data_IF_527684749513
#
_entry.id   IF_527684749513
#
_cell.length_a   1.000
_cell.length_b   1.000
_cell.length_c   1.000
_cell.angle_alpha   90.00
_cell.angle_beta   90.00
_cell.angle_gamma   90.00
#
_symmetry.space_group_name_H-M   'P 1'
#
loop_
_entity.id
_entity.type
_entity.pdbx_description
1 polymer ?
#
# COMPACT_ATOMS: atom_id res chain seq x y z
N UNK A 1 -31.67 -44.55 1.68
CA UNK A 1 -30.77 -44.62 3.04
C UNK A 1 -30.02 -42.64 2.59
N UNK A 2 -30.06 -42.60 1.68
CA UNK A 2 -28.98 -40.95 1.72
C UNK A 2 -29.82 -40.06 1.91
N UNK A 3 -31.95 -40.13 1.98
CA UNK A 3 -32.27 -39.09 2.44
C UNK A 3 -32.60 -38.52 3.29
N UNK A 4 -32.00 -39.51 4.44
CA UNK A 4 -32.11 -39.32 5.99
C UNK A 4 -31.19 -38.79 6.13
N UNK A 5 -29.89 -38.31 5.60
CA UNK A 5 -28.81 -37.54 5.97
C UNK A 5 -29.04 -36.52 6.04
N UNK A 6 -29.62 -35.52 5.00
CA UNK A 6 -29.61 -34.52 4.90
C UNK A 6 -30.67 -33.55 6.16
N UNK A 7 -31.48 -33.75 6.56
CA UNK A 7 -31.86 -33.14 7.68
C UNK A 7 -31.27 -33.62 9.29
N UNK A 8 -30.80 -33.87 9.30
CA UNK A 8 -29.91 -34.21 10.42
C UNK A 8 -28.56 -32.89 10.63
N UNK A 9 -28.14 -33.00 9.05
CA UNK A 9 -26.51 -31.66 8.69
C UNK A 9 -27.42 -30.00 8.91
N UNK A 10 -28.86 -30.39 8.46
CA UNK A 10 -29.45 -29.23 8.81
C UNK A 10 -29.80 -28.55 10.15
N UNK A 11 -29.78 -29.88 10.86
CA UNK A 11 -30.47 -29.36 12.60
C UNK A 11 -29.39 -29.14 13.25
N UNK A 12 -27.69 -29.50 13.13
CA UNK A 12 -26.58 -29.30 13.33
C UNK A 12 -26.20 -27.63 13.33
N UNK A 13 -26.60 -27.27 11.99
CA UNK A 13 -25.73 -25.78 12.12
C UNK A 13 -27.08 -24.71 12.55
N UNK A 14 -28.21 -24.80 13.07
CA UNK A 14 -29.07 -24.04 13.48
C UNK A 14 -28.69 -24.06 15.63
N UNK A 15 -28.17 -24.89 15.80
CA UNK A 15 -27.43 -24.50 17.56
C UNK A 15 -26.14 -23.62 17.75
N UNK A 16 -25.56 -23.50 16.63
CA UNK A 16 -24.16 -22.89 16.54
C UNK A 16 -24.31 -21.08 16.69
N UNK A 17 -25.95 -20.39 16.36
CA UNK A 17 -26.32 -19.28 16.37
C UNK A 17 -27.02 -18.84 18.18
N UNK A 18 -27.40 -19.35 18.62
CA UNK A 18 -28.11 -19.40 20.11
C UNK A 18 -27.18 -19.05 21.08
N UNK A 19 -25.59 -18.73 20.61
CA UNK A 19 -24.54 -18.43 21.62
C UNK A 19 -23.97 -16.85 21.74
N UNK A 20 -25.04 -15.95 21.78
CA UNK A 20 -24.31 -14.76 21.75
C UNK A 20 -25.21 -14.42 23.36
N UNK A 21 -24.21 -14.49 23.74
CA UNK A 21 -24.48 -13.62 25.31
C UNK A 21 -24.82 -12.21 25.04
N UNK A 22 -26.16 -11.31 24.50
CA UNK A 22 -26.55 -10.28 24.48
C UNK A 22 -26.98 -9.96 26.17
N UNK A 23 -26.66 -8.83 26.45
CA UNK A 23 -27.26 -8.11 27.67
C UNK A 23 -28.24 -8.50 28.42
N UNK A 24 -27.72 -8.68 29.91
CA UNK A 24 -28.87 -8.39 30.96
C UNK A 24 -28.28 -7.47 31.41
N UNK A 25 -29.01 -6.37 31.76
CA UNK A 25 -29.28 -5.42 32.75
C UNK A 25 -29.33 -5.94 34.10
N UNK A 26 -28.44 -6.06 35.12
CA UNK A 26 -28.55 -6.43 36.34
C UNK A 26 -27.94 -5.22 37.04
N UNK A 27 -28.78 -4.16 37.97
CA UNK A 27 -28.65 -3.06 38.86
C UNK A 27 -27.61 -3.81 39.79
N UNK A 28 -26.81 -3.02 39.80
CA UNK A 28 -24.89 -3.46 41.13
C UNK A 28 -25.53 -2.36 41.97
N UNK A 29 -25.98 -2.12 42.76
CA UNK A 29 -26.00 -1.26 43.77
C UNK A 29 -24.99 -0.81 44.14
N UNK A 30 -24.82 1.14 43.81
CA UNK A 30 -23.72 2.11 44.49
C UNK A 30 -22.77 1.44 45.31
N UNK A 31 -21.84 1.12 45.36
CA UNK A 31 -20.90 1.20 46.27
C UNK A 31 -20.29 2.73 46.42
N UNK A 32 -20.88 3.23 47.32
CA UNK A 32 -20.38 4.82 47.72
C UNK A 32 -19.00 4.77 47.78
N UNK A 33 -18.35 5.23 46.66
CA UNK A 33 -16.81 5.32 46.84
C UNK A 33 -16.79 6.74 47.63
N UNK A 34 -16.46 6.85 48.55
CA UNK A 34 -15.84 7.63 49.31
C UNK A 34 -14.65 9.04 48.60
N UNK A 35 -14.70 9.88 48.34
CA UNK A 35 -13.42 10.32 47.96
C UNK A 35 -12.72 10.53 48.53
N UNK A 36 -11.70 9.96 48.88
CA UNK A 36 -10.51 10.42 49.17
C UNK A 36 -9.65 11.32 48.63
N UNK A 37 -8.74 12.08 49.25
CA UNK A 37 -8.19 13.30 49.07
C UNK A 37 -6.90 12.48 47.58
N UNK A 38 -7.42 13.15 46.89
CA UNK A 38 -6.78 13.27 45.52
C UNK A 38 -5.47 14.18 45.79
N UNK A 39 -4.20 13.94 45.94
CA UNK A 39 -2.90 14.89 45.82
C UNK A 39 -2.64 14.57 44.67
N UNK A 40 -3.13 15.73 44.04
CA UNK A 40 -2.24 16.04 42.86
C UNK A 40 -0.99 16.52 42.86
N UNK A 41 -0.14 15.63 42.09
CA UNK A 41 0.88 16.25 42.66
C UNK A 41 1.17 16.75 41.36
N UNK A 42 1.20 17.89 41.09
CA UNK A 42 1.71 18.65 39.72
C UNK A 42 3.18 18.40 39.58
N UNK A 43 3.68 17.83 38.30
CA UNK A 43 4.74 17.54 37.85
C UNK A 43 5.38 19.13 37.51
N UNK A 44 6.29 19.57 38.02
CA UNK A 44 6.67 20.55 38.38
C UNK A 44 6.87 21.21 36.78
N UNK A 45 6.70 22.14 36.51
CA UNK A 45 6.93 23.13 34.77
C UNK A 45 8.64 23.35 35.00
N UNK A 46 9.21 23.12 34.10
CA UNK A 46 10.58 23.50 33.80
C UNK A 46 10.67 25.31 33.69
N UNK A 47 11.42 25.88 34.45
CA UNK A 47 11.65 27.05 34.11
C UNK A 47 11.79 27.42 32.55
N UNK A 48 10.87 28.09 32.03
CA UNK A 48 10.91 28.93 30.92
C UNK A 48 12.06 30.25 31.05
N UNK A 49 12.87 30.09 30.94
CA UNK A 49 14.07 31.45 30.91
C UNK A 49 15.64 30.97 29.61
N UNK A 50 15.39 30.67 28.80
CA UNK A 50 16.42 31.33 27.93
C UNK A 50 16.06 31.82 26.63
N UNK A 51 15.68 33.13 26.86
CA UNK A 51 15.69 33.89 25.35
C UNK A 51 17.02 34.40 24.99
N UNK A 52 17.88 33.54 23.72
CA UNK A 52 18.74 34.08 22.77
C UNK A 52 18.45 34.22 21.54
N UNK A 53 18.62 35.37 21.20
CA UNK A 53 18.09 35.59 20.11
C UNK A 53 17.75 34.82 18.65
N UNK A 54 16.51 35.03 18.04
CA UNK A 54 16.31 35.39 16.81
C UNK A 54 17.38 35.01 15.81
N UNK A 55 17.17 34.24 14.94
CA UNK A 55 18.09 34.27 14.11
C UNK A 55 17.40 35.57 13.16
N UNK A 56 18.50 36.66 12.80
CA UNK A 56 17.67 37.52 11.30
C UNK A 56 17.72 36.89 10.37
N UNK A 57 17.08 37.14 9.28
CA UNK A 57 16.30 36.81 8.15
C UNK A 57 17.75 36.96 7.09
N UNK A 58 18.40 35.77 7.16
CA UNK A 58 19.84 36.70 5.89
C UNK A 58 18.61 36.21 4.89
N UNK A 59 19.29 37.06 4.05
CA UNK A 59 18.50 37.34 2.59
C UNK A 59 18.92 36.61 1.80
N UNK A 60 18.63 35.65 0.85
CA UNK A 60 18.87 35.07 -0.25
C UNK A 60 20.06 35.73 -0.65
N UNK A 61 21.69 35.55 -0.84
CA UNK A 61 22.65 36.21 -2.01
C UNK A 61 22.27 35.53 -3.10
N UNK A 62 21.67 36.81 -3.68
CA UNK A 62 21.90 36.52 -5.00
C UNK A 62 23.12 36.52 -5.88
N UNK A 63 23.67 35.82 -6.78
CA UNK A 63 24.97 35.98 -7.26
C UNK A 63 25.71 35.07 -6.52
N UNK A 64 26.15 33.75 -7.20
CA UNK A 64 27.16 33.86 -8.46
C UNK A 64 27.32 32.64 -9.33
N UNK A 65 27.70 32.75 -10.37
CA UNK A 65 28.19 31.53 -11.53
C UNK A 65 27.13 30.36 -11.56
N UNK A 66 26.23 31.06 -12.89
CA UNK A 66 25.63 29.78 -13.46
C UNK A 66 27.34 29.52 -14.68
N UNK A 67 27.24 28.19 -14.30
CA UNK A 67 28.24 27.32 -14.98
C UNK A 67 27.79 27.55 -16.80
N UNK A 68 29.19 27.53 -17.14
CA UNK A 68 28.19 27.70 -18.35
C UNK A 68 28.18 26.08 -18.95
N UNK A 69 26.79 26.36 -19.68
CA UNK A 69 26.47 25.16 -20.23
C UNK A 69 27.60 24.78 -21.28
N UNK A 70 28.40 24.10 -21.16
CA UNK A 70 29.27 23.58 -22.35
C UNK A 70 28.15 22.27 -22.83
N UNK A 71 27.64 22.90 -24.27
CA UNK A 71 26.85 22.64 -25.26
C UNK A 71 27.81 21.11 -25.78
N UNK A 72 27.53 19.57 -25.81
CA UNK A 72 28.28 18.82 -26.02
C UNK A 72 28.69 18.73 -27.82
N UNK A 73 30.07 18.92 -28.09
CA UNK A 73 30.58 19.05 -29.48
C UNK A 73 30.02 17.82 -30.10
N UNK A 74 29.08 18.41 -31.13
CA UNK A 74 28.58 17.17 -31.94
C UNK A 74 29.53 15.94 -32.31
N UNK A 75 30.17 15.01 -31.77
CA UNK A 75 30.93 13.88 -32.39
C UNK A 75 30.33 13.52 -34.03
N UNK A 76 31.24 13.88 -34.64
CA UNK A 76 31.43 13.20 -35.94
C UNK A 76 30.58 11.87 -36.42
N UNK A 77 29.53 11.94 -36.46
CA UNK A 77 28.33 10.13 -37.05
C UNK A 77 29.41 9.70 -37.62
N UNK A 78 29.92 8.88 -37.24
CA UNK A 78 30.48 7.70 -38.19
C UNK A 78 29.45 7.19 -39.43
N UNK A 79 29.85 7.81 -40.57
CA UNK A 79 29.62 7.42 -42.17
C UNK A 79 28.97 6.17 -42.03
N UNK A 80 27.51 5.91 -41.85
CA UNK A 80 27.19 4.66 -42.02
C UNK A 80 27.52 3.74 -43.20
N UNK A 81 28.46 3.03 -43.71
CA UNK A 81 28.30 2.48 -45.11
C UNK A 81 26.79 1.95 -45.57
N UNK A 82 27.09 2.64 -46.77
CA UNK A 82 26.09 2.30 -47.89
C UNK A 82 25.28 0.83 -48.16
N UNK A 83 23.68 1.02 -47.33
CA UNK A 83 23.23 -0.51 -47.47
C UNK A 83 24.12 -1.47 -48.60
N UNK A 84 24.32 -2.41 -47.90
CA UNK A 84 24.45 -3.92 -48.34
C UNK A 84 22.66 -3.84 -48.70
N UNK A 85 22.27 -4.54 -50.15
CA UNK A 85 21.27 -5.00 -50.46
C UNK A 85 20.68 -6.53 -49.30
N UNK A 86 19.50 -5.77 -48.87
CA UNK A 86 18.80 -7.38 -47.80
C UNK A 86 18.55 -8.43 -48.87
N UNK A 87 19.37 -9.56 -48.31
CA UNK A 87 18.89 -10.79 -48.93
C UNK A 87 17.26 -10.99 -48.37
N UNK A 88 16.47 -11.15 -49.55
CA UNK A 88 15.16 -11.34 -49.65
C UNK A 88 15.17 -12.67 -48.64
N UNK A 89 14.32 -11.95 -47.61
CA UNK A 89 13.53 -12.71 -46.59
C UNK A 89 12.45 -12.61 -46.84
N UNK A 90 11.76 -13.77 -47.59
CA UNK A 90 10.52 -13.60 -48.10
C UNK A 90 10.40 -14.79 -46.19
N UNK A 91 9.64 -13.82 -45.32
CA UNK A 91 9.23 -14.83 -44.43
C UNK A 91 8.13 -16.47 -44.50
N UNK A 92 9.30 -17.27 -44.98
CA UNK A 92 8.21 -18.58 -44.64
C UNK A 92 7.15 -18.76 -43.42
N UNK A 93 6.30 -18.06 -43.39
CA UNK A 93 5.28 -18.32 -42.33
C UNK A 93 4.68 -19.51 -42.82
N UNK A 94 4.90 -20.55 -42.13
CA UNK A 94 4.86 -21.94 -41.83
C UNK A 94 3.85 -21.60 -40.65
N UNK A 95 2.96 -21.46 -40.38
CA UNK A 95 1.79 -21.48 -38.81
C UNK A 95 2.27 -21.83 -38.12
N UNK A 96 3.11 -22.14 -36.94
CA UNK A 96 4.11 -22.84 -36.41
C UNK A 96 2.41 -23.34 -35.27
N UNK A 97 2.13 -24.20 -35.79
CA UNK A 97 1.36 -25.70 -35.05
C UNK A 97 1.06 -25.59 -33.82
N UNK A 98 1.34 -24.96 -33.06
CA UNK A 98 0.91 -25.22 -31.34
C UNK A 98 1.73 -23.81 -30.04
N UNK A 99 1.20 -22.50 -30.79
CA UNK A 99 1.14 -21.49 -30.14
C UNK A 99 -0.45 -21.34 -29.17
N UNK A 100 -0.11 -22.81 -28.49
CA UNK A 100 -1.81 -22.90 -27.15
C UNK A 100 -0.87 -21.72 -26.34
N UNK A 101 -0.85 -19.81 -26.28
CA UNK A 101 -1.38 -19.65 -25.15
C UNK A 101 -2.07 -20.21 -24.08
N UNK A 102 -1.44 -20.52 -22.69
CA UNK A 102 -1.95 -21.11 -22.10
C UNK A 102 -3.44 -20.30 -21.23
N UNK A 103 -4.32 -20.99 -21.41
CA UNK A 103 -6.29 -20.18 -21.11
C UNK A 103 -5.46 -19.58 -19.72
N UNK A 104 -5.68 -18.06 -19.40
CA UNK A 104 -5.57 -17.45 -17.96
C UNK A 104 -6.74 -18.33 -17.10
N UNK A 105 -6.10 -18.11 -15.98
CA UNK A 105 -7.16 -18.66 -14.87
C UNK A 105 -8.23 -18.03 -14.15
N UNK A 106 -9.22 -18.55 -13.95
CA UNK A 106 -10.02 -17.95 -12.88
C UNK A 106 -9.45 -16.21 -12.62
N UNK A 107 -9.08 -16.71 -11.26
CA UNK A 107 -8.07 -15.77 -10.47
C UNK A 107 -7.79 -14.63 -11.53
N UNK A 108 -6.53 -14.92 -12.06
CA UNK A 108 -6.11 -14.02 -13.37
C UNK A 108 -7.61 -13.67 -14.46
N UNK A 109 -8.23 -13.91 -14.55
CA UNK A 109 -9.54 -13.61 -15.51
C UNK A 109 -10.28 -12.40 -14.50
N UNK A 110 -10.24 -12.40 -13.39
CA UNK A 110 -11.18 -12.02 -12.37
C UNK A 110 -10.23 -10.79 -12.29
N UNK A 111 -9.00 -10.76 -11.95
CA UNK A 111 -8.39 -9.83 -11.95
C UNK A 111 -8.24 -8.63 -13.04
N UNK A 112 -7.74 -9.28 -14.41
CA UNK A 112 -7.80 -8.45 -15.17
C UNK A 112 -8.92 -7.94 -15.84
N UNK A 113 -10.39 -8.43 -15.31
CA UNK A 113 -11.46 -7.77 -15.68
C UNK A 113 -11.96 -6.51 -14.61
N UNK A 114 -11.17 -6.42 -13.77
CA UNK A 114 -11.12 -5.73 -12.55
C UNK A 114 -9.90 -4.47 -12.94
N UNK A 115 -9.78 -4.61 -13.80
CA UNK A 115 -8.63 -3.64 -14.03
C UNK A 115 -7.31 -3.62 -13.59
N UNK A 116 -7.30 -4.89 -12.98
CA UNK A 116 -5.96 -5.30 -11.51
C UNK A 116 -4.89 -5.50 -13.05
N UNK A 117 -3.47 -6.00 -12.19
CA UNK A 117 -2.07 -6.39 -12.71
C UNK A 117 -2.43 -7.27 -12.38
N UNK A 118 -1.85 -8.63 -12.96
CA UNK A 118 -1.77 -9.72 -12.96
C UNK A 118 -0.13 -9.88 -12.39
N UNK A 119 0.72 -9.51 -11.26
CA UNK A 119 1.84 -9.48 -10.81
C UNK A 119 2.26 -10.93 -10.09
N UNK A 120 3.59 -11.35 -10.69
CA UNK A 120 3.93 -12.07 -9.66
C UNK A 120 4.97 -11.28 -8.46
N UNK A 121 4.94 -11.88 -7.24
CA UNK A 121 5.38 -11.26 -5.58
C UNK A 121 6.70 -11.78 -5.27
N UNK A 122 7.36 -10.54 -5.37
CA UNK A 122 8.80 -11.38 -5.08
C UNK A 122 8.99 -12.12 -5.93
N UNK A 123 10.14 -13.52 -5.24
CA UNK A 123 10.72 -14.73 -5.77
C UNK A 123 9.80 -15.73 -5.68
N UNK A 124 8.38 -15.91 -5.67
CA UNK A 124 7.34 -16.87 -5.24
C UNK A 124 7.11 -17.21 -6.77
N UNK A 125 6.41 -17.77 -6.92
CA UNK A 125 5.92 -18.69 -8.06
C UNK A 125 4.39 -18.47 -7.99
N UNK A 126 4.10 -17.78 -6.96
CA UNK A 126 2.70 -17.53 -6.98
C UNK A 126 2.30 -16.10 -7.79
N UNK A 127 1.31 -15.54 -8.46
CA UNK A 127 0.81 -14.39 -8.60
C UNK A 127 -0.46 -13.83 -8.06
N UNK A 128 -0.36 -12.22 -7.89
CA UNK A 128 -1.58 -11.72 -6.96
C UNK A 128 -1.85 -10.91 -7.95
N UNK A 129 -3.12 -10.26 -8.16
CA UNK A 129 -4.01 -9.50 -8.40
C UNK A 129 -3.54 -7.63 -8.05
N UNK A 130 -2.42 -7.40 -8.56
CA UNK A 130 -2.34 -5.89 -8.09
C UNK A 130 -2.84 -4.72 -8.82
N UNK A 131 -4.17 -3.62 -8.09
CA UNK A 131 -4.61 -2.96 -8.22
C UNK A 131 -4.36 -1.53 -7.90
N UNK A 132 -4.03 -0.58 -9.20
CA UNK A 132 -4.17 1.04 -8.60
C UNK A 132 -4.80 1.41 -7.37
N UNK A 133 -4.29 1.88 -6.46
CA UNK A 133 -5.30 3.14 -5.83
C UNK A 133 -5.85 3.94 -6.60
N UNK A 134 -6.90 5.02 -6.26
CA UNK A 134 -7.24 6.28 -6.37
C UNK A 134 -7.06 7.76 -6.15
N UNK A 135 -5.99 7.59 -5.06
CA UNK A 135 -5.58 8.36 -4.21
C UNK A 135 -4.24 8.34 -4.09
N UNK A 136 -3.27 7.43 -5.05
CA UNK A 136 -2.40 7.33 -4.71
C UNK A 136 -1.02 9.12 -5.00
N UNK A 137 -0.52 9.00 -4.00
CA UNK A 137 0.35 10.19 -4.30
C UNK A 137 -0.25 11.23 -2.78
N UNK A 138 -1.62 11.18 -2.99
CA UNK A 138 -2.29 12.23 -2.23
C UNK A 138 -2.23 11.95 -0.44
N UNK A 139 -1.82 13.20 0.00
CA UNK A 139 -1.65 13.81 1.56
C UNK A 139 -2.64 12.94 2.39
N UNK A 140 -2.37 11.75 3.53
CA UNK A 140 -2.90 11.21 4.68
C UNK A 140 -2.27 11.48 6.05
N UNK A 141 -3.09 11.11 6.92
CA UNK A 141 -3.17 11.10 8.72
C UNK A 141 -2.80 9.78 8.98
N UNK A 142 -3.39 8.78 8.66
CA UNK A 142 -4.12 7.63 9.08
C UNK A 142 -4.30 6.44 7.98
N UNK A 143 -4.45 5.25 8.12
CA UNK A 143 -4.48 4.35 7.04
C UNK A 143 -5.93 4.63 6.31
N UNK A 144 -7.45 4.80 7.09
CA UNK A 144 -8.57 5.22 6.65
C UNK A 144 -8.67 6.32 5.54
N UNK A 145 -8.02 7.20 5.90
CA UNK A 145 -7.65 8.25 5.01
C UNK A 145 -7.41 7.77 3.40
N UNK A 146 -7.33 6.91 2.95
CA UNK A 146 -6.78 5.78 1.74
C UNK A 146 -7.46 4.71 1.30
N UNK A 147 -7.69 4.74 0.12
CA UNK A 147 -7.85 3.15 -0.84
C UNK A 147 -7.05 2.03 -0.30
N UNK A 148 -5.80 2.32 -0.02
CA UNK A 148 -5.05 1.52 0.27
C UNK A 148 -4.00 1.93 1.85
N UNK A 149 -2.88 1.57 1.74
CA UNK A 149 -1.99 2.27 3.02
C UNK A 149 -1.73 3.81 2.98
N UNK A 150 -1.85 3.73 3.84
CA UNK A 150 -0.72 5.14 4.38
C UNK A 150 0.85 5.33 4.70
N UNK A 151 1.39 5.37 3.84
CA UNK A 151 3.23 5.15 3.76
C UNK A 151 3.20 6.21 4.56
N UNK A 152 4.02 6.38 6.04
CA UNK A 152 4.50 6.45 7.36
C UNK A 152 5.68 7.48 6.36
N UNK A 153 6.24 7.65 6.17
CA UNK A 153 7.86 8.49 5.44
C UNK A 153 7.16 9.43 5.11
N UNK A 154 6.50 9.09 3.74
CA UNK A 154 5.83 10.29 2.96
C UNK A 154 4.80 10.73 3.39
N UNK A 155 3.65 10.27 4.20
CA UNK A 155 2.24 10.56 4.38
C UNK A 155 1.41 10.73 3.31
N UNK A 156 2.10 10.05 2.33
CA UNK A 156 1.08 9.93 1.19
C UNK A 156 0.33 8.41 1.25
N UNK A 157 -0.91 8.46 0.37
CA UNK A 157 -1.30 6.98 -0.03
C UNK A 157 -0.63 6.33 -1.10
N UNK A 158 -0.43 4.95 -0.86
CA UNK A 158 0.42 4.09 -1.77
C UNK A 158 -0.20 3.88 -3.28
N UNK A 159 0.34 3.49 -3.67
CA UNK A 159 -0.19 3.54 -5.31
C UNK A 159 -0.67 2.41 -5.96
N UNK A 160 -0.57 1.37 -4.91
CA UNK A 160 -1.29 0.45 -5.19
C UNK A 160 -1.49 -0.70 -4.16
N UNK A 161 -2.38 -1.77 -4.84
CA UNK A 161 -2.52 -2.52 -3.30
C UNK A 161 -2.82 -4.12 -3.91
N UNK A 162 -2.19 -5.10 -3.20
CA UNK A 162 -1.09 -4.99 -1.93
C UNK A 162 0.19 -3.73 -2.55
N UNK A 163 0.48 -3.52 -0.88
CA UNK A 163 1.94 -2.64 -1.05
C UNK A 163 3.29 -3.92 -1.17
N UNK A 164 3.60 -4.90 -1.76
CA UNK A 164 4.75 -5.96 -1.57
C UNK A 164 5.91 -4.69 -0.72
N UNK A 165 5.94 -6.00 -0.14
CA UNK A 165 7.87 -5.50 0.94
C UNK A 165 7.36 -5.25 2.25
N UNK A 166 8.19 -4.75 2.83
CA UNK A 166 7.88 -4.36 4.67
C UNK A 166 8.33 -2.92 4.36
N UNK A 167 6.92 -1.85 4.01
CA UNK A 167 6.58 -0.56 4.44
C UNK A 167 6.52 -0.11 5.72
N UNK A 168 6.50 1.17 6.45
CA UNK A 168 6.21 1.93 7.19
C UNK A 168 5.32 2.34 6.55
N UNK A 169 4.14 2.44 7.87
CA UNK A 169 2.48 2.63 7.53
C UNK A 169 2.12 3.21 8.87
N UNK A 170 1.17 4.32 8.36
CA UNK A 170 0.05 4.03 9.51
C UNK A 170 -1.11 3.31 9.38
N UNK A 171 -1.30 3.24 10.52
CA UNK A 171 -2.45 2.42 11.06
C UNK A 171 -3.60 3.44 11.06
N UNK A 172 -4.72 3.01 11.33
CA UNK A 172 -6.58 3.47 11.31
C UNK A 172 -6.19 4.33 12.54
N UNK A 173 -5.51 4.39 13.77
CA UNK A 173 -5.42 5.12 14.65
C UNK A 173 -4.20 6.10 14.19
N UNK A 174 -3.46 6.17 13.68
CA UNK A 174 -2.56 6.87 13.31
C UNK A 174 -0.84 6.30 13.98
N UNK A 175 -0.86 5.61 14.40
CA UNK A 175 0.38 4.91 15.41
C UNK A 175 1.06 3.98 14.06
N UNK A 176 2.75 4.53 13.78
CA UNK A 176 3.31 3.75 13.19
C UNK A 176 2.95 2.41 13.23
N UNK A 177 3.11 1.60 12.16
CA UNK A 177 3.72 0.33 12.19
C UNK A 177 4.34 -0.79 10.84
N UNK A 178 5.47 -1.50 11.19
CA UNK A 178 5.57 -2.17 9.27
C UNK A 178 4.77 -2.94 8.74
N UNK A 179 4.39 -2.91 7.69
CA UNK A 179 3.34 -3.89 7.67
C UNK A 179 4.50 -4.96 6.45
N UNK A 180 4.83 -6.03 6.10
CA UNK A 180 5.46 -6.82 5.70
C UNK A 180 4.31 -7.98 4.43
N UNK A 181 4.13 -8.27 3.43
CA UNK A 181 3.48 -8.15 2.22
C UNK A 181 4.20 -9.11 1.22
N UNK A 182 4.49 -10.63 1.74
CA UNK A 182 5.19 -11.23 0.67
C UNK A 182 3.92 -11.69 -0.56
#
# INVERSE_FOLDING_TARGET
MRRLLLPVLLATLAACTLSLPGKTARDTPAAAILPGPVEVTTLAAPPSAIATAAPTPTAPTAADAATPNQTPRPEPRPTRPATRPAPDQTPDQTPDPAATTPRPSPEQSACLAKGGIWSANGTSPLRTCVTRTRDAGKSCRKETDCDGLCLARSRTCAPVKPLFGCNPILQADGTEATLCID
#
